data_IF_975564299587
#
_entry.id   IF_975564299587
#
_cell.length_a   1.000
_cell.length_b   1.000
_cell.length_c   1.000
_cell.angle_alpha   90.00
_cell.angle_beta   90.00
_cell.angle_gamma   90.00
#
_symmetry.space_group_name_H-M   'P 1'
#
loop_
_entity.id
_entity.type
_entity.pdbx_description
1 polymer ?
#
# COMPACT_ATOMS: atom_id res chain seq x y z
N UNK A 1 0.55 -17.40 -1.32
CA UNK A 1 0.61 -15.97 -1.53
C UNK A 1 -1.06 -15.43 -1.30
N UNK A 2 -1.32 -14.78 0.26
CA UNK A 2 -2.40 -14.34 0.59
C UNK A 2 -2.73 -12.83 0.21
N UNK A 3 -4.46 -12.37 0.04
CA UNK A 3 -4.51 -11.05 -0.01
C UNK A 3 -5.38 -10.95 1.30
N UNK A 4 -5.33 -9.87 1.60
CA UNK A 4 -6.65 -9.39 2.49
C UNK A 4 -7.22 -7.41 2.28
N UNK A 5 -8.21 -7.26 2.53
CA UNK A 5 -8.06 -6.11 2.40
C UNK A 5 -8.70 -4.74 3.94
N UNK A 6 -8.04 -4.19 3.78
CA UNK A 6 -8.30 -3.13 5.22
C UNK A 6 -8.13 -1.83 4.63
N UNK A 7 -8.48 -0.98 5.89
CA UNK A 7 -8.91 0.64 6.08
C UNK A 7 -7.56 0.85 6.40
N UNK A 8 -6.51 1.42 5.57
CA UNK A 8 -5.58 2.74 5.87
C UNK A 8 -5.95 3.87 5.93
N UNK A 9 -5.65 4.20 7.30
CA UNK A 9 -5.50 5.79 7.68
C UNK A 9 -4.13 6.25 7.70
N UNK A 10 -4.79 7.97 8.04
CA UNK A 10 -3.49 8.60 7.09
C UNK A 10 -4.13 10.07 8.37
N UNK A 11 -3.10 11.26 8.15
CA UNK A 11 -3.63 12.25 9.08
C UNK A 11 -5.00 12.86 9.16
N UNK A 12 -5.98 12.86 7.96
CA UNK A 12 -7.58 12.89 8.14
C UNK A 12 -7.81 12.37 6.79
N UNK A 13 -7.32 11.09 6.19
CA UNK A 13 -8.17 10.79 5.05
C UNK A 13 -7.75 8.66 5.86
N UNK A 14 -8.77 7.90 5.32
CA UNK A 14 -9.23 6.65 4.94
C UNK A 14 -9.34 6.02 3.77
N UNK A 15 -8.38 5.02 3.68
CA UNK A 15 -9.13 4.32 2.30
C UNK A 15 -8.74 2.92 2.42
N UNK A 16 -9.58 2.30 1.44
CA UNK A 16 -9.29 0.57 1.49
C UNK A 16 -8.29 0.47 0.53
N UNK A 17 -7.38 -0.29 0.67
CA UNK A 17 -6.12 -0.79 0.51
C UNK A 17 -6.40 -2.71 -0.02
N UNK A 18 -4.99 -2.94 -0.48
CA UNK A 18 -5.68 -4.79 -0.76
C UNK A 18 -3.96 -4.70 -0.33
N UNK A 19 -3.55 -5.51 0.48
CA UNK A 19 -2.65 -5.81 1.08
C UNK A 19 -2.47 -7.36 0.68
N UNK A 20 -1.11 -7.75 0.17
CA UNK A 20 -0.25 -8.97 -0.41
C UNK A 20 0.44 -9.55 0.90
N UNK A 21 -0.49 -10.29 1.40
CA UNK A 21 0.83 -11.08 2.83
C UNK A 21 1.78 -12.34 1.88
N UNK A 22 2.88 -11.59 2.01
CA UNK A 22 4.31 -12.57 1.21
C UNK A 22 5.05 -13.13 2.36
N UNK A 23 5.05 -14.40 2.82
CA UNK A 23 5.96 -14.67 3.43
C UNK A 23 7.70 -15.38 3.06
N UNK A 24 7.62 -14.59 2.04
CA UNK A 24 9.35 -14.72 1.32
C UNK A 24 9.69 -13.27 1.38
N UNK A 25 8.71 -12.61 1.91
CA UNK A 25 9.48 -10.98 2.13
C UNK A 25 10.18 -10.69 3.36
N UNK A 26 11.55 -10.20 3.60
CA UNK A 26 11.80 -9.45 4.93
C UNK A 26 11.34 -8.28 5.13
N UNK A 27 10.62 -7.66 4.51
CA UNK A 27 10.72 -6.18 4.67
C UNK A 27 8.68 -5.96 4.22
N UNK A 28 8.30 -5.24 4.69
CA UNK A 28 7.19 -4.85 4.29
C UNK A 28 7.13 -3.65 3.45
N UNK A 29 6.34 -3.13 2.03
CA UNK A 29 6.30 -2.36 1.53
C UNK A 29 4.96 -1.44 1.00
N UNK A 30 4.99 -0.33 1.13
CA UNK A 30 3.92 0.86 0.49
C UNK A 30 4.70 1.41 -0.58
N UNK A 31 2.97 1.73 -1.50
CA UNK A 31 3.18 2.36 -2.45
C UNK A 31 3.34 3.88 -2.13
N UNK A 32 3.96 4.70 -2.91
CA UNK A 32 5.01 6.02 -2.48
C UNK A 32 2.90 7.00 -2.74
N UNK A 33 2.39 6.62 -3.69
CA UNK A 33 1.13 7.11 -4.01
C UNK A 33 0.53 7.16 -3.04
N UNK A 34 -0.05 6.07 -2.26
CA UNK A 34 -0.40 5.61 -1.12
C UNK A 34 0.09 6.71 -0.17
N UNK A 35 1.59 6.47 0.68
CA UNK A 35 1.91 6.98 1.49
C UNK A 35 1.64 9.02 0.90
N UNK A 36 2.02 9.34 0.50
CA UNK A 36 1.25 10.85 -0.22
C UNK A 36 0.24 11.04 0.20
N UNK A 37 -1.12 10.65 -0.81
CA UNK A 37 -2.35 10.67 -0.33
C UNK A 37 -2.39 10.75 0.92
N UNK A 38 -2.31 9.68 1.82
CA UNK A 38 -2.62 9.74 2.92
C UNK A 38 -1.91 10.51 4.17
N UNK A 39 -0.68 11.05 3.62
CA UNK A 39 -0.19 12.06 4.37
C UNK A 39 0.91 11.19 5.33
N UNK A 40 1.17 9.79 5.00
CA UNK A 40 1.35 9.12 5.89
C UNK A 40 3.39 9.77 6.85
N UNK A 41 3.19 9.43 7.98
CA UNK A 41 4.32 9.76 8.85
C UNK A 41 5.96 8.95 8.27
N UNK A 42 6.47 9.48 7.32
CA UNK A 42 8.00 9.25 7.40
C UNK A 42 9.24 9.21 8.24
N UNK A 43 10.35 8.66 8.21
CA UNK A 43 10.93 8.82 9.17
C UNK A 43 12.35 7.49 8.79
N UNK A 44 13.00 8.07 8.91
CA UNK A 44 14.49 7.74 8.18
C UNK A 44 14.44 6.95 7.12
N UNK A 45 15.62 6.43 6.37
CA UNK A 45 16.03 5.84 5.19
C UNK A 45 16.98 4.27 5.11
N UNK A 46 16.25 3.68 4.39
CA UNK A 46 16.79 2.63 4.59
C UNK A 46 17.38 2.65 2.97
N UNK A 47 18.83 1.87 2.83
CA UNK A 47 19.49 1.50 1.36
C UNK A 47 18.91 -0.25 0.73
N UNK A 48 17.58 -0.03 -0.35
CA UNK A 48 17.60 -1.38 -0.04
C UNK A 48 17.97 -1.64 -1.92
N UNK A 49 18.29 -2.94 -1.75
CA UNK A 49 18.34 -3.82 -2.40
C UNK A 49 17.39 -4.59 -3.30
N UNK A 50 16.54 -3.57 -4.43
CA UNK A 50 15.15 -4.46 -4.55
C UNK A 50 15.55 -4.90 -6.40
N UNK A 51 15.12 -6.08 -6.19
CA UNK A 51 14.97 -7.44 -7.77
C UNK A 51 13.33 -6.84 -7.91
N UNK A 52 12.95 -5.88 -9.08
CA UNK A 52 11.61 -6.19 -9.48
C UNK A 52 11.92 -6.79 -10.87
N UNK A 53 11.08 -7.96 -10.44
CA UNK A 53 10.75 -9.21 -11.52
C UNK A 53 10.36 -7.99 -12.67
N UNK A 54 10.44 -8.43 -13.60
CA UNK A 54 9.53 -7.92 -14.97
C UNK A 54 9.59 -6.74 -15.55
N UNK A 55 11.12 -5.75 -14.54
CA UNK A 55 11.09 -4.71 -15.20
C UNK A 55 12.43 -4.82 -16.23
N UNK A 56 12.51 -3.70 -17.29
CA UNK A 56 14.17 -3.58 -18.08
C UNK A 56 14.72 -2.58 -17.50
N UNK A 57 14.22 -2.03 -15.94
CA UNK A 57 15.03 -1.34 -15.29
C UNK A 57 16.41 -1.73 -14.49
N UNK A 58 17.69 -0.98 -14.57
CA UNK A 58 18.91 -1.68 -14.15
C UNK A 58 18.92 -2.35 -12.72
N UNK A 59 19.13 -2.52 -12.07
CA UNK A 59 19.70 -2.94 -10.56
C UNK A 59 20.27 -1.52 -10.29
N UNK A 60 19.21 -0.91 -8.90
CA UNK A 60 19.62 0.13 -8.48
C UNK A 60 19.52 0.49 -6.81
N UNK A 61 20.45 0.67 -6.29
CA UNK A 61 20.43 0.82 -4.89
C UNK A 61 19.58 2.39 -4.62
N UNK A 62 18.56 2.30 -4.04
CA UNK A 62 17.94 3.35 -3.66
C UNK A 62 17.57 3.82 -1.91
N UNK A 63 17.72 4.92 -1.38
CA UNK A 63 17.06 5.76 -0.58
C UNK A 63 15.68 5.30 -0.17
N UNK A 64 14.89 4.62 0.69
CA UNK A 64 13.75 4.33 0.92
C UNK A 64 13.30 4.69 2.05
N UNK A 65 12.38 5.62 2.18
CA UNK A 65 11.69 6.17 3.38
C UNK A 65 11.13 4.87 3.81
N UNK A 66 11.31 4.96 5.58
CA UNK A 66 10.57 4.11 5.91
C UNK A 66 9.15 4.97 6.44
N UNK A 67 8.25 4.54 6.24
CA UNK A 67 6.35 5.60 7.03
C UNK A 67 6.16 4.61 7.46
N UNK A 68 4.95 5.25 8.49
CA UNK A 68 4.25 4.26 8.87
C UNK A 68 2.56 4.02 8.44
N UNK A 69 2.06 2.85 8.27
CA UNK A 69 0.98 2.65 7.84
C UNK A 69 -0.19 2.08 8.90
N UNK A 70 -1.32 2.97 9.08
CA UNK A 70 -1.82 2.62 10.37
C UNK A 70 -3.46 1.66 9.19
N UNK A 71 -3.63 0.33 10.02
CA UNK A 71 -4.34 -0.42 8.98
C UNK A 71 -5.29 -0.96 10.17
N UNK A 72 -6.80 -0.72 9.54
CA UNK A 72 -7.80 -1.73 10.62
C UNK A 72 -9.14 -2.23 9.83
N UNK A 73 -9.17 -3.42 10.33
CA UNK A 73 -10.15 -4.14 9.91
C UNK A 73 -11.84 -3.76 9.74
N UNK A 74 -12.61 -3.82 8.10
CA UNK A 74 -13.62 -3.62 8.86
C UNK A 74 -14.66 -4.52 9.35
N UNK A 75 -13.79 -5.59 10.26
CA UNK A 75 -14.92 -6.70 11.29
C UNK A 75 -13.87 -6.09 12.33
N UNK A 76 -13.46 -5.95 12.73
CA UNK A 76 -12.50 -5.50 14.35
C UNK A 76 -12.21 -3.90 13.95
N UNK A 77 -12.29 -3.13 14.87
CA UNK A 77 -11.72 -2.14 15.45
C UNK A 77 -10.59 -1.42 15.80
N UNK A 78 -9.71 -2.74 16.16
CA UNK A 78 -8.32 -2.70 16.50
C UNK A 78 -7.64 -2.48 15.27
N UNK A 79 -6.68 -1.20 15.66
CA UNK A 79 -5.97 -0.77 14.94
C UNK A 79 -4.59 -1.20 14.88
N UNK A 80 -3.72 -1.87 13.95
CA UNK A 80 -2.57 -1.78 13.34
C UNK A 80 -1.48 -1.42 12.99
N UNK A 81 -0.44 -0.54 13.73
CA UNK A 81 0.57 0.16 12.99
C UNK A 81 1.39 -0.93 12.57
N UNK A 82 2.13 -0.73 11.32
CA UNK A 82 3.19 -1.37 10.61
C UNK A 82 4.27 -0.35 9.57
N UNK A 83 5.29 -0.69 10.32
CA UNK A 83 6.39 0.15 9.11
C UNK A 83 6.28 -0.66 7.83
N UNK A 84 6.50 0.12 6.83
CA UNK A 84 6.66 -0.14 5.56
C UNK A 84 7.44 0.65 4.84
N UNK A 85 8.34 0.17 4.12
CA UNK A 85 9.48 0.54 2.94
C UNK A 85 8.60 1.58 1.82
N UNK A 86 8.75 2.68 1.56
CA UNK A 86 7.63 3.80 0.78
C UNK A 86 8.63 3.07 -0.84
N UNK A 87 8.11 2.48 -1.55
CA UNK A 87 8.40 2.38 -3.37
C UNK A 87 7.83 2.74 -4.00
N UNK A 88 8.15 3.16 -5.20
CA UNK A 88 7.65 4.16 -6.39
C UNK A 88 6.73 2.87 -7.08
N UNK A 89 7.20 1.55 -7.39
CA UNK A 89 6.26 0.67 -8.08
C UNK A 89 6.31 -0.95 -6.43
N UNK A 90 5.85 -1.34 -6.61
CA UNK A 90 6.28 -2.66 -5.55
C UNK A 90 5.88 -3.94 -6.51
N UNK A 91 4.85 -4.25 -7.49
CA UNK A 91 4.91 -4.95 -8.67
C UNK A 91 3.63 -4.35 -9.59
N UNK A 92 4.53 -4.73 -10.86
CA UNK A 92 3.22 -4.46 -12.05
C UNK A 92 2.30 -5.93 -11.80
N UNK A 93 1.31 -5.78 -10.75
CA UNK A 93 0.36 -6.69 -11.36
C UNK A 93 -1.01 -5.84 -11.94
N UNK A 94 -0.76 -6.38 -12.69
CA UNK A 94 -2.72 -6.23 -13.35
C UNK A 94 -4.02 -6.52 -12.50
N UNK A 95 -3.98 -5.54 -11.65
CA UNK A 95 -5.52 -6.54 -10.93
C UNK A 95 -6.73 -6.44 -12.07
N UNK A 96 -7.42 -7.15 -11.49
CA UNK A 96 -8.72 -6.85 -12.68
C UNK A 96 -9.04 -5.99 -12.12
N UNK A 97 -10.05 -4.82 -12.90
CA UNK A 97 -10.22 -3.59 -12.37
C UNK A 97 -11.57 -3.70 -11.41
N UNK A 98 -11.79 -3.23 -10.38
CA UNK A 98 -12.48 -3.18 -9.31
C UNK A 98 -14.00 -3.46 -10.20
N UNK A 99 -15.17 -3.75 -9.86
CA UNK A 99 -16.30 -3.78 -9.99
C UNK A 99 -16.79 -2.95 -10.24
N UNK A 100 -18.07 -2.39 -11.11
CA UNK A 100 -18.58 -0.79 -11.02
C UNK A 100 -19.73 -0.94 -9.76
N UNK A 101 -20.25 -1.95 -9.64
CA UNK A 101 -21.00 -2.41 -8.25
C UNK A 101 -20.66 -1.45 -7.12
N UNK A 102 -19.09 -2.14 -6.75
CA UNK A 102 -18.39 -2.21 -5.81
C UNK A 102 -17.37 -0.29 -5.42
N UNK A 103 -17.55 -0.19 -6.62
CA UNK A 103 -16.81 1.65 -7.17
C UNK A 103 -17.82 1.90 -6.03
N UNK A 104 -19.43 1.72 -7.09
CA UNK A 104 -20.23 2.84 -6.78
C UNK A 104 -20.52 2.36 -4.91
N UNK A 105 -20.69 1.60 -4.39
CA UNK A 105 -20.61 1.26 -2.81
C UNK A 105 -19.63 2.11 -2.42
N UNK A 106 -18.68 1.88 -2.88
CA UNK A 106 -17.16 2.97 -2.51
C UNK A 106 -17.43 4.33 -1.96
N UNK A 107 -18.15 4.52 -3.36
CA UNK A 107 -18.55 6.11 -3.75
C UNK A 107 -19.63 6.50 -2.57
N UNK A 108 -20.18 6.19 -2.92
CA UNK A 108 -22.07 6.01 -1.73
C UNK A 108 -21.47 6.08 -0.08
N UNK A 109 -20.64 5.57 0.19
CA UNK A 109 -19.67 5.96 1.82
C UNK A 109 -18.47 6.71 2.10
N UNK A 110 -18.36 7.59 0.48
CA UNK A 110 -17.48 8.44 0.27
C UNK A 110 -15.86 8.20 0.38
N UNK A 111 -15.56 7.01 0.54
CA UNK A 111 -14.50 6.15 0.36
C UNK A 111 -13.82 6.14 -0.83
N UNK A 112 -12.23 6.56 -0.88
CA UNK A 112 -11.64 7.44 -2.04
C UNK A 112 -10.64 5.36 -2.55
N UNK A 113 -10.79 5.27 -3.58
CA UNK A 113 -10.01 3.69 -4.33
C UNK A 113 -8.76 4.62 -4.54
N UNK A 114 -7.76 4.01 -3.40
CA UNK A 114 -6.29 3.77 -4.00
C UNK A 114 -5.57 3.68 -5.45
N UNK A 115 -6.29 2.59 -6.17
CA UNK A 115 -6.23 1.87 -7.45
C UNK A 115 -6.77 2.10 -8.26
N UNK A 116 -7.14 3.25 -8.33
CA UNK A 116 -8.33 3.88 -9.81
C UNK A 116 -7.44 4.17 -10.49
N UNK A 117 -7.94 3.56 -12.30
CA UNK A 117 -7.18 3.02 -13.40
C UNK A 117 -6.56 4.42 -13.94
#
# INVERSE_FOLDING_TARGET
MQTATSWASGRHKFVLVGILLHTGSQRTFTRRDLSTRLHLPSFGTEDLFLLTFGSSKPFRNYQYWTTQVQLQSHLDPREITVDAQELPEICMLNMPAIGQDLLMQLHERQMIVADEP
#
